data_IF_546328410828
#
_entry.id   IF_546328410828
#
_cell.length_a   1.000
_cell.length_b   1.000
_cell.length_c   1.000
_cell.angle_alpha   90.00
_cell.angle_beta   90.00
_cell.angle_gamma   90.00
#
_symmetry.space_group_name_H-M   'P 1'
#
loop_
_entity.id
_entity.type
_entity.pdbx_description
1 polymer ?
#
# COMPACT_ATOMS: atom_id res chain seq x y z
N UNK A 1 -27.06 21.51 29.02
CA UNK A 1 -26.48 21.20 30.30
C UNK A 1 -27.26 21.07 31.33
N UNK A 2 -27.31 20.29 32.30
CA UNK A 2 -28.00 20.08 33.77
C UNK A 2 -27.50 20.95 34.42
N UNK A 3 -27.88 21.66 35.57
CA UNK A 3 -27.66 22.63 36.58
C UNK A 3 -27.07 21.14 37.34
N UNK A 4 -26.38 21.82 38.10
CA UNK A 4 -25.70 20.83 39.30
C UNK A 4 -25.30 21.51 40.70
N UNK A 5 -25.67 21.14 41.73
CA UNK A 5 -25.00 21.79 43.10
C UNK A 5 -24.19 20.66 43.84
N UNK A 6 -23.45 21.66 44.66
CA UNK A 6 -22.09 21.00 45.54
C UNK A 6 -22.88 21.05 46.94
N UNK A 7 -22.89 19.89 47.76
CA UNK A 7 -23.17 19.80 48.90
C UNK A 7 -22.43 19.04 49.08
N UNK A 8 -22.73 19.09 51.23
CA UNK A 8 -22.08 18.11 51.92
C UNK A 8 -22.92 16.95 52.34
N UNK A 9 -22.53 15.55 52.79
CA UNK A 9 -23.10 14.97 53.35
C UNK A 9 -22.14 14.31 53.94
N UNK A 10 -22.30 14.20 55.37
CA UNK A 10 -21.22 13.43 56.80
C UNK A 10 -20.15 13.96 56.39
N UNK A 11 -19.43 15.22 56.06
CA UNK A 11 -18.73 15.81 55.78
C UNK A 11 -17.88 15.73 54.71
N UNK A 12 -18.61 15.10 53.45
CA UNK A 12 -17.97 15.08 52.57
C UNK A 12 -18.50 15.73 51.11
N UNK A 13 -17.77 16.24 50.22
CA UNK A 13 -18.07 17.08 49.31
C UNK A 13 -18.85 16.31 48.06
N UNK A 14 -20.23 16.36 47.44
CA UNK A 14 -20.91 15.66 46.11
C UNK A 14 -21.11 17.02 45.46
N UNK A 15 -21.38 16.57 43.99
CA UNK A 15 -22.37 17.19 42.91
C UNK A 15 -23.15 16.77 42.30
N UNK A 16 -24.52 17.31 42.37
CA UNK A 16 -25.85 16.40 42.25
C UNK A 16 -26.35 17.57 41.35
N UNK A 17 -27.15 16.45 40.55
CA UNK A 17 -27.93 16.91 39.46
C UNK A 17 -29.33 17.57 39.88
N UNK A 18 -29.72 19.33 39.69
CA UNK A 18 -31.14 19.94 40.49
C UNK A 18 -32.24 18.72 40.60
N UNK A 19 -31.99 17.81 39.58
CA UNK A 19 -33.52 16.81 39.86
C UNK A 19 -33.68 15.81 40.45
N UNK A 20 -31.70 15.41 41.20
CA UNK A 20 -31.60 14.80 42.14
C UNK A 20 -31.57 15.55 43.25
N UNK A 21 -31.08 16.68 43.77
CA UNK A 21 -31.55 16.80 45.08
C UNK A 21 -33.17 17.18 45.33
N UNK A 22 -33.55 17.40 44.55
CA UNK A 22 -35.16 18.03 44.63
C UNK A 22 -35.45 16.40 45.58
N UNK A 23 -35.59 15.14 44.86
CA UNK A 23 -35.54 14.03 45.77
C UNK A 23 -34.65 13.64 46.91
N UNK A 24 -33.56 13.99 46.89
CA UNK A 24 -32.89 13.86 48.26
C UNK A 24 -33.20 14.77 49.22
N UNK A 25 -33.44 15.59 48.87
CA UNK A 25 -33.37 16.72 50.03
C UNK A 25 -35.04 16.59 51.01
N UNK A 26 -35.77 16.06 49.47
CA UNK A 26 -37.74 15.50 50.33
C UNK A 26 -37.26 14.47 51.38
N UNK A 27 -36.23 13.31 50.93
CA UNK A 27 -35.78 12.39 51.82
C UNK A 27 -35.40 12.85 53.21
N UNK A 28 -34.15 13.35 53.16
CA UNK A 28 -33.62 14.13 54.16
C UNK A 28 -34.86 15.20 55.36
N UNK A 29 -34.95 15.52 54.86
CA UNK A 29 -36.44 16.06 55.43
C UNK A 29 -37.13 15.56 55.97
N UNK A 30 -37.69 14.48 55.68
CA UNK A 30 -38.35 13.74 56.40
C UNK A 30 -37.94 12.61 57.73
N UNK A 31 -36.65 11.97 57.17
CA UNK A 31 -35.58 11.30 57.98
C UNK A 31 -35.72 12.61 59.32
N UNK A 32 -35.00 13.60 59.10
CA UNK A 32 -34.56 14.58 60.02
C UNK A 32 -36.10 15.03 61.04
N UNK A 33 -37.41 14.61 60.13
CA UNK A 33 -38.38 15.39 60.97
C UNK A 33 -39.10 13.85 62.12
N UNK A 34 -38.87 13.02 61.68
CA UNK A 34 -38.71 11.81 62.33
C UNK A 34 -38.14 11.85 63.56
N UNK A 35 -36.91 12.16 63.75
CA UNK A 35 -35.58 11.95 64.70
C UNK A 35 -35.71 13.03 65.56
N UNK A 36 -35.79 14.03 65.12
CA UNK A 36 -36.14 15.50 65.45
C UNK A 36 -36.68 15.40 67.43
N UNK A 37 -37.31 14.32 67.67
CA UNK A 37 -37.86 14.51 69.22
C UNK A 37 -37.23 13.56 70.16
N UNK A 38 -36.27 12.86 69.71
CA UNK A 38 -35.81 11.38 70.17
C UNK A 38 -34.72 12.14 70.32
N UNK A 39 -34.08 11.31 72.02
CA UNK A 39 -32.90 11.52 72.60
C UNK A 39 -31.73 10.68 72.03
N UNK A 40 -30.94 11.76 71.17
CA UNK A 40 -29.84 10.77 70.55
C UNK A 40 -30.13 10.97 68.88
N UNK A 41 -30.95 11.74 68.71
CA UNK A 41 -31.11 11.97 67.23
C UNK A 41 -30.25 12.61 66.40
N UNK A 42 -29.16 14.00 67.01
CA UNK A 42 -28.01 14.13 66.21
C UNK A 42 -27.09 13.00 65.68
N UNK A 43 -26.96 11.87 66.63
CA UNK A 43 -26.11 10.24 66.63
C UNK A 43 -26.98 9.64 65.04
N UNK A 44 -28.42 9.61 65.55
CA UNK A 44 -28.23 8.68 64.53
C UNK A 44 -28.60 9.43 62.78
N UNK A 45 -28.87 10.52 63.21
CA UNK A 45 -28.98 11.61 61.91
C UNK A 45 -28.13 11.36 61.09
N UNK A 46 -26.31 11.86 61.93
CA UNK A 46 -25.15 11.39 61.54
C UNK A 46 -24.49 9.85 60.90
N UNK A 47 -25.59 9.03 60.97
CA UNK A 47 -24.96 7.38 61.14
C UNK A 47 -25.95 7.35 59.59
N UNK A 48 -27.31 8.21 59.81
CA UNK A 48 -27.92 7.68 58.23
C UNK A 48 -26.82 8.82 57.00
N UNK A 49 -26.46 9.79 57.55
CA UNK A 49 -25.80 10.38 56.25
C UNK A 49 -24.56 9.81 56.08
N UNK A 50 -24.01 9.36 56.79
CA UNK A 50 -22.58 8.84 56.93
C UNK A 50 -22.70 7.01 55.72
N UNK A 51 -24.07 6.61 56.02
CA UNK A 51 -24.24 6.01 54.93
C UNK A 51 -24.69 5.91 53.79
N UNK A 52 -25.73 7.25 53.79
CA UNK A 52 -25.87 7.75 52.32
C UNK A 52 -24.82 8.07 51.44
N UNK A 53 -23.52 8.78 52.08
CA UNK A 53 -22.39 8.85 51.97
C UNK A 53 -21.19 7.97 50.81
N UNK A 54 -21.04 6.55 52.03
CA UNK A 54 -20.98 5.71 51.05
C UNK A 54 -21.49 4.50 50.31
N UNK A 55 -23.18 5.24 50.25
CA UNK A 55 -23.95 4.07 49.00
C UNK A 55 -23.35 5.49 47.56
N UNK A 56 -23.62 6.56 48.40
CA UNK A 56 -22.85 7.26 46.85
C UNK A 56 -21.44 6.98 46.61
N UNK A 57 -20.43 6.18 47.16
CA UNK A 57 -19.16 5.83 46.99
C UNK A 57 -17.94 6.64 47.53
N UNK A 58 -18.15 7.18 48.70
CA UNK A 58 -18.01 8.39 49.34
C UNK A 58 -17.31 9.60 48.23
N UNK A 59 -16.83 10.85 49.42
CA UNK A 59 -16.10 11.98 48.88
C UNK A 59 -15.19 11.61 48.42
N UNK A 60 -14.89 11.98 46.73
CA UNK A 60 -13.56 11.77 46.06
C UNK A 60 -13.25 13.67 45.92
N UNK A 61 -12.11 13.63 45.09
CA UNK A 61 -11.82 14.64 44.66
C UNK A 61 -11.22 14.42 43.18
N UNK A 62 -11.91 15.07 42.05
CA UNK A 62 -12.94 16.07 41.99
C UNK A 62 -14.25 15.27 42.73
N UNK A 63 -15.15 16.00 43.30
CA UNK A 63 -16.65 15.46 43.92
C UNK A 63 -17.33 14.38 42.97
N UNK A 64 -17.69 13.29 43.70
CA UNK A 64 -18.48 12.54 42.60
C UNK A 64 -20.15 12.69 42.39
N UNK A 65 -20.08 13.21 41.53
CA UNK A 65 -21.60 13.00 40.42
C UNK A 65 -22.41 12.21 40.71
N UNK A 66 -23.43 12.40 41.16
CA UNK A 66 -24.69 11.90 42.16
C UNK A 66 -25.74 12.78 41.13
N UNK A 67 -26.11 11.18 40.60
CA UNK A 67 -27.54 11.72 39.38
C UNK A 67 -28.84 10.36 39.86
N UNK A 68 -29.92 11.50 39.58
CA UNK A 68 -31.50 11.06 40.19
C UNK A 68 -31.42 9.46 40.48
N UNK A 69 -30.76 8.69 39.16
CA UNK A 69 -30.89 7.11 39.50
C UNK A 69 -29.92 6.70 40.29
N UNK A 70 -28.67 7.51 41.48
CA UNK A 70 -28.28 7.36 42.26
C UNK A 70 -28.92 7.91 43.54
N UNK A 71 -29.28 8.35 43.33
CA UNK A 71 -30.44 8.56 44.85
C UNK A 71 -31.91 7.87 44.41
N UNK A 72 -32.35 7.23 44.03
CA UNK A 72 -33.59 6.32 43.80
C UNK A 72 -32.83 4.97 44.36
N UNK A 73 -31.29 4.63 43.97
CA UNK A 73 -31.00 3.17 44.41
C UNK A 73 -30.36 3.25 45.93
N UNK A 74 -29.93 4.97 46.59
CA UNK A 74 -29.96 4.73 47.92
C UNK A 74 -31.12 4.68 48.73
N UNK A 75 -32.31 5.72 47.86
CA UNK A 75 -33.97 5.20 48.46
C UNK A 75 -33.79 3.84 48.80
N UNK A 76 -33.63 3.02 47.75
CA UNK A 76 -33.97 1.40 47.86
C UNK A 76 -33.03 0.38 48.02
N UNK A 77 -31.73 1.23 49.06
CA UNK A 77 -31.05 0.50 49.85
C UNK A 77 -31.77 0.75 51.22
N UNK A 78 -32.20 2.30 51.49
CA UNK A 78 -32.18 2.84 52.92
C UNK A 78 -33.78 2.58 53.47
N UNK A 79 -34.19 2.37 52.58
CA UNK A 79 -36.04 2.41 53.11
C UNK A 79 -36.82 3.34 52.15
N UNK A 80 -37.37 3.51 52.16
CA UNK A 80 -38.53 4.79 51.71
C UNK A 80 -38.87 5.68 53.06
N UNK A 81 -38.69 7.15 52.72
CA UNK A 81 -38.91 7.58 53.91
C UNK A 81 -40.38 7.48 54.47
N UNK A 82 -41.81 7.53 54.30
CA UNK A 82 -42.93 7.14 54.59
C UNK A 82 -42.65 5.80 55.55
N UNK A 83 -41.68 5.03 55.45
CA UNK A 83 -41.92 3.72 56.15
C UNK A 83 -41.60 3.92 57.69
N UNK A 84 -41.16 5.52 58.18
CA UNK A 84 -40.52 5.44 59.15
C UNK A 84 -42.16 6.01 60.23
N UNK A 85 -43.07 6.05 60.01
CA UNK A 85 -44.48 6.83 60.61
C UNK A 85 -45.18 6.04 60.96
N UNK A 86 -45.16 4.64 61.31
CA UNK A 86 -46.08 3.37 61.69
C UNK A 86 -45.68 3.26 63.09
N UNK A 87 -46.55 3.93 64.18
CA UNK A 87 -46.47 3.59 65.05
C UNK A 87 -48.04 2.50 66.11
N UNK A 88 -48.08 1.76 65.99
CA UNK A 88 -49.08 0.65 66.03
C UNK A 88 -48.91 -0.90 66.64
N UNK A 89 -49.61 -1.82 67.30
CA UNK A 89 -49.15 -2.56 68.51
C UNK A 89 -48.72 -4.23 67.39
N UNK A 90 -47.44 -4.20 67.30
CA UNK A 90 -46.76 -5.67 66.61
C UNK A 90 -47.96 -6.80 66.23
N UNK A 91 -48.59 -6.59 65.16
CA UNK A 91 -48.74 -8.02 64.40
C UNK A 91 -48.15 -8.10 63.39
N UNK A 92 -47.10 -9.22 63.74
CA UNK A 92 -46.53 -9.86 62.18
C UNK A 92 -47.82 -9.95 61.61
N UNK A 93 -47.67 -9.51 60.41
CA UNK A 93 -47.80 -9.53 58.82
C UNK A 93 -46.62 -9.61 58.28
N UNK A 94 -46.25 -10.34 57.73
CA UNK A 94 -45.05 -10.42 56.92
C UNK A 94 -45.48 -10.14 55.29
N UNK A 95 -46.10 -8.35 55.30
CA UNK A 95 -46.26 -7.85 53.92
C UNK A 95 -44.90 -8.22 53.45
N UNK A 96 -44.87 -9.17 52.38
CA UNK A 96 -43.45 -8.89 51.03
C UNK A 96 -44.28 -7.72 50.69
N UNK A 97 -43.34 -6.74 50.56
CA UNK A 97 -43.52 -5.84 49.38
C UNK A 97 -42.86 -6.60 48.40
N UNK A 98 -43.64 -6.76 47.65
CA UNK A 98 -43.30 -7.26 46.18
C UNK A 98 -43.27 -5.41 45.84
N UNK A 99 -42.15 -5.02 45.38
CA UNK A 99 -42.03 -3.83 44.48
C UNK A 99 -43.04 -4.81 43.26
N UNK A 100 -44.03 -3.95 43.27
CA UNK A 100 -44.61 -4.01 41.95
C UNK A 100 -43.34 -3.16 41.23
N UNK A 101 -42.90 -3.78 40.54
CA UNK A 101 -42.51 -3.31 38.94
C UNK A 101 -43.38 -2.74 38.59
N UNK A 102 -42.86 -1.21 38.42
CA UNK A 102 -43.77 -0.12 37.20
C UNK A 102 -43.97 -1.03 35.88
N UNK A 103 -42.77 -2.05 35.69
CA UNK A 103 -43.16 -3.16 34.77
C UNK A 103 -44.32 -3.80 35.23
N UNK A 104 -45.45 -3.25 34.25
CA UNK A 104 -46.54 -4.78 34.55
C UNK A 104 -46.12 -5.13 33.44
N UNK A 105 -45.90 -6.54 34.15
CA UNK A 105 -45.89 -7.87 32.93
C UNK A 105 -47.01 -8.43 31.74
N UNK A 106 -47.65 -7.83 31.82
CA UNK A 106 -48.86 -7.83 31.27
C UNK A 106 -49.54 -6.76 30.28
N UNK A 107 -48.35 -5.36 30.65
CA UNK A 107 -48.52 -4.41 29.51
C UNK A 107 -48.03 -4.82 28.31
N UNK A 108 -48.64 -3.98 27.05
CA UNK A 108 -48.80 -4.08 25.62
C UNK A 108 -47.27 -3.86 24.98
N UNK A 109 -46.49 -2.97 26.48
CA UNK A 109 -44.92 -2.49 25.63
C UNK A 109 -44.10 -3.66 26.55
N UNK A 110 -44.54 -4.27 27.57
CA UNK A 110 -43.87 -5.20 28.41
C UNK A 110 -43.83 -6.30 27.55
N UNK A 111 -45.24 -6.88 26.88
CA UNK A 111 -45.08 -8.36 25.63
C UNK A 111 -44.32 -7.74 24.27
N UNK A 112 -44.29 -6.75 24.44
CA UNK A 112 -44.08 -6.04 22.81
C UNK A 112 -42.52 -6.05 23.30
N UNK A 113 -41.75 -5.39 24.54
CA UNK A 113 -40.51 -5.43 24.73
C UNK A 113 -39.57 -7.14 25.02
N UNK A 114 -40.51 -8.01 25.47
CA UNK A 114 -40.14 -9.51 25.58
C UNK A 114 -40.13 -9.84 23.77
N UNK A 115 -41.11 -9.54 22.78
CA UNK A 115 -41.21 -10.60 21.60
C UNK A 115 -40.00 -9.59 20.86
N UNK A 116 -39.67 -8.39 21.16
CA UNK A 116 -38.57 -7.44 20.61
C UNK A 116 -37.13 -8.15 20.84
N UNK A 117 -37.28 -8.32 22.02
CA UNK A 117 -35.77 -8.42 23.25
C UNK A 117 -35.45 -10.07 22.39
N UNK A 118 -36.31 -11.01 22.27
CA UNK A 118 -36.65 -12.18 21.80
C UNK A 118 -35.62 -12.09 20.42
N UNK A 119 -36.50 -11.34 19.66
CA UNK A 119 -36.29 -11.33 18.35
C UNK A 119 -35.17 -10.45 17.46
N UNK A 120 -34.55 -9.50 18.49
CA UNK A 120 -33.21 -8.88 18.95
C UNK A 120 -32.22 -9.93 18.95
N UNK A 121 -32.36 -10.79 20.01
CA UNK A 121 -31.53 -11.76 20.45
C UNK A 121 -31.59 -13.09 19.39
N UNK A 122 -32.16 -13.08 18.57
CA UNK A 122 -32.64 -14.25 17.85
C UNK A 122 -31.60 -14.26 16.44
N UNK A 123 -32.06 -12.47 15.91
CA UNK A 123 -31.17 -11.86 14.90
C UNK A 123 -30.21 -11.51 15.18
N UNK A 124 -29.46 -11.11 16.16
CA UNK A 124 -27.90 -11.18 17.16
C UNK A 124 -27.18 -12.47 16.81
N UNK A 125 -27.41 -13.35 17.19
CA UNK A 125 -27.19 -14.52 16.98
C UNK A 125 -27.24 -15.30 15.23
N UNK A 126 -27.88 -14.75 14.79
CA UNK A 126 -28.01 -14.74 13.11
C UNK A 126 -26.78 -14.02 12.50
N UNK A 127 -26.56 -13.01 13.02
CA UNK A 127 -26.16 -11.97 12.76
C UNK A 127 -24.62 -12.07 13.05
N UNK A 128 -24.78 -12.54 14.19
CA UNK A 128 -22.82 -13.46 14.68
C UNK A 128 -23.09 -14.60 14.05
N UNK A 129 -23.67 -15.64 13.08
CA UNK A 129 -23.19 -16.68 12.34
C UNK A 129 -22.98 -16.00 11.05
N UNK A 130 -23.53 -14.73 10.14
CA UNK A 130 -23.27 -14.31 9.49
C UNK A 130 -21.93 -13.45 9.13
N UNK A 131 -21.82 -12.56 9.72
CA UNK A 131 -20.71 -12.43 10.61
C UNK A 131 -19.30 -12.93 10.56
N UNK A 132 -19.70 -14.53 11.22
CA UNK A 132 -18.66 -15.58 11.32
C UNK A 132 -18.23 -15.73 10.08
N UNK A 133 -19.52 -16.29 9.17
CA UNK A 133 -19.17 -17.12 7.29
C UNK A 133 -18.33 -15.97 7.06
N UNK A 134 -18.21 -14.57 6.97
CA UNK A 134 -18.06 -13.36 6.02
C UNK A 134 -16.45 -13.39 6.53
N UNK A 135 -16.47 -13.52 7.92
CA UNK A 135 -14.97 -13.37 8.53
C UNK A 135 -13.95 -14.40 7.98
N UNK A 136 -14.82 -15.64 8.01
CA UNK A 136 -13.56 -16.78 7.25
C UNK A 136 -13.33 -16.29 5.85
N UNK A 137 -14.54 -16.04 5.18
CA UNK A 137 -13.99 -16.06 3.81
C UNK A 137 -13.30 -14.73 3.75
N UNK A 138 -13.00 -14.05 4.01
CA UNK A 138 -12.26 -12.99 4.30
C UNK A 138 -11.30 -13.59 4.50
N UNK A 139 -10.71 -13.90 5.62
CA UNK A 139 -9.53 -14.39 6.49
C UNK A 139 -9.38 -15.77 5.09
N UNK A 140 -9.49 -16.15 4.92
CA UNK A 140 -9.62 -17.21 3.52
C UNK A 140 -9.03 -16.45 2.67
N UNK A 141 -9.70 -15.31 1.93
CA UNK A 141 -9.03 -15.23 0.74
C UNK A 141 -7.47 -14.13 1.58
N UNK A 142 -7.57 -13.54 2.57
CA UNK A 142 -6.10 -12.62 2.69
C UNK A 142 -5.30 -13.75 2.84
N UNK A 143 -5.62 -14.77 3.67
CA UNK A 143 -4.41 -16.11 3.83
C UNK A 143 -3.93 -16.46 2.37
N UNK A 144 -5.26 -16.96 1.25
CA UNK A 144 -4.85 -17.41 0.17
C UNK A 144 -3.82 -16.51 -0.74
N UNK A 145 -4.56 -15.28 -0.95
CA UNK A 145 -4.10 -14.31 -2.07
C UNK A 145 -2.80 -13.47 -0.98
N UNK A 146 -2.59 -13.29 -0.15
CA UNK A 146 -1.31 -13.03 0.53
C UNK A 146 -0.42 -14.15 0.70
N UNK A 147 -0.55 -15.74 0.72
CA UNK A 147 0.74 -16.34 0.23
C UNK A 147 1.21 -16.10 -0.73
N UNK A 148 0.01 -16.25 -2.34
CA UNK A 148 0.15 -16.61 -3.42
C UNK A 148 1.42 -15.21 -4.08
N UNK A 149 0.74 -13.94 -3.25
CA UNK A 149 1.62 -13.13 -3.45
C UNK A 149 2.94 -12.94 -3.14
N UNK A 150 3.29 -13.65 -1.82
CA UNK A 150 4.74 -13.91 -0.65
C UNK A 150 5.37 -15.07 -1.41
N UNK A 151 5.28 -15.79 -2.48
CA UNK A 151 4.99 -16.63 -3.11
C UNK A 151 6.08 -16.20 -4.53
N UNK A 152 5.37 -15.39 -5.12
CA UNK A 152 5.46 -14.50 -6.53
C UNK A 152 6.33 -14.04 -5.61
N UNK A 153 6.26 -13.21 -4.66
CA UNK A 153 7.44 -12.18 -4.83
C UNK A 153 9.29 -12.40 -4.40
N UNK A 154 8.66 -13.73 -3.76
CA UNK A 154 10.35 -14.90 -3.79
C UNK A 154 10.77 -15.29 -4.57
N UNK A 155 10.02 -16.04 -5.66
CA UNK A 155 10.12 -16.35 -6.94
C UNK A 155 10.73 -15.13 -7.45
N UNK A 156 10.21 -14.03 -7.85
CA UNK A 156 11.00 -12.76 -8.55
C UNK A 156 12.00 -12.68 -8.49
N UNK A 157 12.28 -12.35 -6.67
CA UNK A 157 13.45 -11.81 -6.22
C UNK A 157 14.71 -12.83 -6.10
N UNK A 158 14.43 -14.36 -5.81
CA UNK A 158 15.39 -15.48 -5.66
C UNK A 158 15.66 -15.99 -6.81
N UNK A 159 14.39 -16.70 -7.43
CA UNK A 159 14.37 -17.62 -8.51
C UNK A 159 14.28 -17.22 -9.94
N UNK A 160 14.53 -15.97 -10.27
CA UNK A 160 14.24 -14.82 -11.45
C UNK A 160 15.21 -15.83 -12.59
N UNK A 161 16.35 -16.57 -11.96
CA UNK A 161 17.46 -17.32 -12.73
C UNK A 161 17.00 -18.41 -12.67
N UNK A 162 16.10 -19.26 -12.21
CA UNK A 162 16.05 -20.83 -12.42
C UNK A 162 15.73 -21.27 -13.60
N UNK A 163 16.40 -21.99 -13.92
CA UNK A 163 16.02 -22.64 -15.88
C UNK A 163 14.37 -22.60 -16.01
N UNK A 164 13.93 -23.50 -14.97
CA UNK A 164 12.53 -23.82 -15.07
C UNK A 164 11.75 -22.48 -15.19
N UNK A 165 12.06 -21.93 -14.96
CA UNK A 165 11.18 -20.42 -15.02
C UNK A 165 11.56 -19.84 -16.34
N UNK A 166 12.43 -20.00 -17.02
CA UNK A 166 12.76 -19.43 -18.00
C UNK A 166 12.29 -20.06 -19.12
N UNK A 167 12.09 -21.22 -18.97
CA UNK A 167 11.65 -22.57 -20.04
C UNK A 167 10.14 -22.78 -20.20
N UNK A 168 9.40 -22.41 -18.98
CA UNK A 168 8.10 -21.95 -19.03
C UNK A 168 7.80 -20.72 -19.04
N UNK A 169 7.94 -19.55 -19.20
CA UNK A 169 7.65 -18.20 -19.41
C UNK A 169 8.91 -17.85 -20.37
N UNK A 170 8.60 -17.29 -21.69
CA UNK A 170 9.66 -16.24 -22.49
C UNK A 170 9.77 -15.17 -21.83
N UNK A 171 11.02 -14.87 -20.99
CA UNK A 171 11.17 -14.02 -20.22
C UNK A 171 11.56 -12.48 -20.93
N UNK A 172 10.30 -11.60 -20.57
CA UNK A 172 10.30 -10.53 -20.86
C UNK A 172 11.82 -9.90 -20.40
N UNK A 173 11.80 -10.73 -18.95
CA UNK A 173 13.46 -9.72 -18.58
C UNK A 173 14.23 -10.78 -17.73
N UNK A 174 15.31 -10.28 -18.68
CA UNK A 174 16.62 -11.62 -18.10
C UNK A 174 16.99 -10.41 -17.19
N UNK A 175 18.02 -11.44 -16.19
CA UNK A 175 18.61 -11.46 -15.01
C UNK A 175 18.27 -9.95 -13.98
N UNK A 176 17.14 -9.76 -13.65
CA UNK A 176 16.64 -8.36 -13.04
C UNK A 176 17.61 -7.74 -11.86
N UNK A 177 18.36 -8.75 -11.48
CA UNK A 177 19.24 -8.23 -10.34
C UNK A 177 20.71 -7.38 -11.33
N UNK A 178 20.68 -8.48 -12.53
CA UNK A 178 22.14 -6.68 -13.03
C UNK A 178 21.05 -6.19 -14.03
N UNK A 179 20.30 -5.74 -14.14
CA UNK A 179 19.12 -4.69 -14.80
C UNK A 179 18.89 -3.80 -13.81
N UNK A 180 18.87 -3.60 -12.19
CA UNK A 180 18.63 -3.16 -11.07
C UNK A 180 19.90 -2.78 -10.62
N UNK A 181 21.12 -3.17 -10.76
CA UNK A 181 22.80 -2.31 -10.93
C UNK A 181 22.86 -1.81 -11.74
N UNK A 182 22.68 -2.27 -13.16
CA UNK A 182 22.57 -0.86 -14.17
C UNK A 182 21.47 0.58 -13.95
N UNK A 183 20.60 0.19 -13.68
CA UNK A 183 19.42 1.20 -14.01
C UNK A 183 19.59 2.01 -12.51
N UNK A 184 20.01 1.23 -11.33
CA UNK A 184 20.73 2.09 -9.67
C UNK A 184 22.07 2.29 -9.35
N UNK A 185 22.73 2.01 -10.87
CA UNK A 185 24.26 2.37 -10.96
C UNK A 185 25.15 1.82 -9.28
N UNK A 186 24.50 1.13 -9.03
CA UNK A 186 25.37 0.40 -7.90
C UNK A 186 25.68 -1.23 -8.16
N UNK A 187 26.93 -1.53 -7.85
CA UNK A 187 27.67 -2.98 -7.34
C UNK A 187 26.72 -3.53 -6.12
N UNK A 188 25.78 -3.01 -5.14
CA UNK A 188 25.17 -3.38 -3.84
C UNK A 188 23.80 -2.99 -3.86
N UNK A 189 23.53 -4.05 -4.54
CA UNK A 189 22.12 -4.63 -5.07
C UNK A 189 21.65 -5.17 -3.75
N UNK A 190 22.30 -5.71 -3.03
CA UNK A 190 21.95 -7.31 -2.29
C UNK A 190 20.98 -6.41 -1.04
N UNK A 191 21.93 -5.45 -0.94
CA UNK A 191 21.26 -4.33 1.04
C UNK A 191 19.86 -3.78 0.14
N UNK A 192 19.46 -3.25 -1.29
CA UNK A 192 18.37 -2.30 -1.60
C UNK A 192 17.31 -3.42 -1.58
N UNK A 193 17.16 -4.93 -2.11
CA UNK A 193 16.97 -5.99 -2.16
C UNK A 193 16.26 -6.66 -1.31
N UNK A 194 17.28 -6.40 -0.14
CA UNK A 194 16.77 -6.66 1.50
C UNK A 194 15.82 -5.85 2.06
N UNK A 195 15.96 -4.69 1.73
CA UNK A 195 15.04 -3.56 2.37
C UNK A 195 13.80 -3.57 1.81
N UNK A 196 13.50 -3.55 0.39
CA UNK A 196 12.44 -4.17 -0.27
C UNK A 196 11.74 -5.01 0.02
N UNK A 197 12.30 -6.28 0.35
CA UNK A 197 11.60 -7.33 1.03
C UNK A 197 11.14 -7.11 2.29
N UNK A 198 11.90 -6.15 3.20
CA UNK A 198 11.47 -6.62 4.40
C UNK A 198 9.73 -5.49 4.03
N UNK A 199 10.05 -4.14 3.43
CA UNK A 199 9.07 -3.38 3.03
C UNK A 199 7.86 -4.40 2.64
N UNK A 200 7.71 -5.59 1.99
CA UNK A 200 6.90 -6.16 0.81
C UNK A 200 6.69 -7.12 1.96
N UNK A 201 7.33 -7.48 2.30
CA UNK A 201 6.91 -8.97 2.87
C UNK A 201 6.27 -9.11 4.19
N UNK A 202 6.99 -7.65 5.03
CA UNK A 202 6.46 -7.84 6.16
C UNK A 202 5.30 -7.49 6.46
N UNK A 203 4.23 -6.74 5.41
CA UNK A 203 3.19 -6.03 5.58
C UNK A 203 2.27 -7.46 4.83
N UNK A 204 3.02 -7.82 4.19
CA UNK A 204 1.85 -9.23 3.26
C UNK A 204 2.44 -10.48 3.98
N UNK A 205 3.19 -10.67 5.17
CA UNK A 205 2.74 -11.15 6.21
C UNK A 205 1.85 -11.22 7.15
N UNK A 206 1.91 -9.80 8.08
CA UNK A 206 0.86 -8.99 8.58
C UNK A 206 -0.53 -9.57 7.98
N UNK A 207 -0.69 -9.28 6.67
CA UNK A 207 -2.43 -9.64 6.25
C UNK A 207 -2.61 -11.04 5.97
N UNK A 208 -1.25 -11.97 5.74
CA UNK A 208 -1.80 -13.29 6.22
C UNK A 208 -1.45 -13.68 7.36
N UNK A 209 -1.59 -13.17 8.35
CA UNK A 209 -1.75 -13.44 10.31
C UNK A 209 -3.39 -13.19 10.27
N UNK A 210 -3.44 -11.54 9.50
CA UNK A 210 -4.42 -10.98 10.02
C UNK A 210 -5.76 -12.33 9.03
N UNK A 211 -5.17 -12.62 8.18
CA UNK A 211 -6.19 -13.99 7.56
C UNK A 211 -6.54 -14.93 8.46
N UNK A 212 -5.26 -15.80 9.03
CA UNK A 212 -5.51 -16.81 10.04
C UNK A 212 -6.24 -16.36 11.43
N UNK A 213 -5.97 -15.40 11.68
CA UNK A 213 -6.64 -14.76 12.55
C UNK A 213 -8.04 -14.75 12.79
N UNK A 214 -8.75 -14.19 11.93
CA UNK A 214 -9.88 -14.48 11.05
C UNK A 214 -10.72 -15.53 11.13
N UNK A 215 -10.07 -16.56 10.50
CA UNK A 215 -10.69 -18.16 10.46
C UNK A 215 -10.32 -18.71 12.03
N UNK A 216 -9.50 -18.39 13.11
CA UNK A 216 -9.35 -19.45 13.71
C UNK A 216 -9.96 -18.58 15.20
N UNK A 217 -10.34 -17.78 14.76
CA UNK A 217 -10.69 -16.63 16.04
C UNK A 217 -9.76 -16.43 17.40
N UNK A 218 -7.98 -16.53 16.54
CA UNK A 218 -6.83 -16.64 17.85
C UNK A 218 -7.35 -15.16 18.46
N UNK A 219 -7.14 -14.70 19.83
CA UNK A 219 -7.50 -13.58 21.09
C UNK A 219 -6.34 -12.77 20.70
N UNK A 220 -5.19 -14.13 20.80
CA UNK A 220 -3.76 -13.59 21.67
C UNK A 220 -3.17 -12.61 20.44
N UNK A 221 -2.69 -11.60 21.07
CA UNK A 221 -1.87 -10.85 20.43
C UNK A 221 -0.32 -9.89 20.96
N UNK A 222 1.11 -10.27 20.77
CA UNK A 222 1.58 -9.67 21.24
C UNK A 222 2.01 -8.30 20.57
N UNK A 223 1.73 -7.85 21.51
CA UNK A 223 2.23 -6.13 21.29
C UNK A 223 3.08 -5.44 20.94
N UNK A 224 4.32 -6.41 21.83
CA UNK A 224 5.95 -6.05 21.69
C UNK A 224 6.07 -6.45 19.92
N UNK A 225 5.80 -7.55 19.97
CA UNK A 225 6.49 -7.93 18.17
C UNK A 225 5.81 -7.18 17.54
N UNK A 226 4.34 -6.59 17.33
CA UNK A 226 3.64 -5.71 16.50
C UNK A 226 4.33 -4.76 16.03
N UNK A 227 4.75 -3.98 17.62
CA UNK A 227 5.59 -2.84 17.57
C UNK A 227 6.79 -2.59 16.86
N UNK A 228 7.73 -3.82 17.45
CA UNK A 228 9.28 -4.33 16.63
C UNK A 228 9.00 -4.57 15.39
N UNK A 229 8.27 -4.82 14.76
CA UNK A 229 7.69 -5.41 13.10
C UNK A 229 7.30 -4.29 12.22
N UNK A 230 6.60 -3.33 13.00
CA UNK A 230 6.39 -1.86 12.31
C UNK A 230 6.97 -1.04 12.58
N UNK A 231 8.10 -0.82 13.36
CA UNK A 231 9.19 -0.33 13.61
C UNK A 231 10.02 -0.43 12.47
N UNK A 232 10.43 -2.09 12.17
CA UNK A 232 11.56 -2.23 11.56
C UNK A 232 10.76 -2.28 9.88
N UNK A 233 9.69 -2.64 9.74
CA UNK A 233 8.85 -2.00 8.24
C UNK A 233 9.00 -0.67 8.06
N UNK A 234 8.82 0.46 9.82
CA UNK A 234 8.75 1.87 8.59
C UNK A 234 10.21 2.60 8.80
N UNK A 235 11.39 1.97 9.69
CA UNK A 235 12.94 1.95 9.21
C UNK A 235 13.19 1.41 7.67
N UNK A 236 12.96 0.48 7.37
CA UNK A 236 13.16 -0.47 6.14
C UNK A 236 12.60 0.55 5.08
N UNK A 237 11.34 1.07 5.20
CA UNK A 237 10.92 1.61 4.55
C UNK A 237 11.49 3.56 4.38
N UNK A 238 11.91 3.89 5.13
CA UNK A 238 12.53 5.08 5.31
C UNK A 238 14.01 5.21 4.46
N UNK A 239 14.33 4.13 4.85
CA UNK A 239 15.97 3.78 4.19
C UNK A 239 15.75 3.40 2.83
N UNK A 240 15.12 2.75 2.38
CA UNK A 240 14.80 2.07 0.88
C UNK A 240 14.19 3.47 0.26
N UNK A 241 13.56 4.29 0.07
CA UNK A 241 12.91 5.82 -0.07
C UNK A 241 14.51 6.56 -0.12
N UNK A 242 15.19 6.50 0.76
CA UNK A 242 15.95 7.46 1.24
C UNK A 242 17.45 6.98 -0.46
N UNK A 243 17.40 5.20 -0.55
CA UNK A 243 18.62 5.61 -1.44
C UNK A 243 18.40 5.54 -3.07
N UNK A 244 16.62 5.06 -3.10
CA UNK A 244 16.41 4.75 -4.46
C UNK A 244 15.89 6.46 -4.75
N UNK A 245 15.62 7.68 -3.75
CA UNK A 245 15.65 8.86 -3.78
C UNK A 245 17.43 9.56 -4.86
N UNK A 246 18.10 9.00 -4.24
CA UNK A 246 19.83 9.75 -4.42
C UNK A 246 19.79 8.82 -5.69
N UNK A 247 19.68 7.59 -5.63
CA UNK A 247 20.16 6.77 -6.97
C UNK A 247 19.22 7.34 -8.44
N UNK A 248 18.13 7.49 -8.27
CA UNK A 248 16.96 7.67 -8.93
C UNK A 248 17.16 8.99 -9.36
N UNK A 249 17.94 10.53 -8.37
CA UNK A 249 18.40 11.41 -8.94
C UNK A 249 18.35 11.80 -10.19
N UNK A 250 19.69 10.92 -10.89
CA UNK A 250 20.32 11.13 -12.07
C UNK A 250 19.66 11.01 -12.91
N UNK A 251 18.22 10.80 -12.79
CA UNK A 251 17.17 10.93 -14.19
C UNK A 251 16.70 12.16 -14.24
N UNK A 252 16.89 13.11 -13.49
CA UNK A 252 15.86 14.52 -13.14
C UNK A 252 16.08 15.41 -14.69
N UNK A 253 17.55 14.91 -15.69
CA UNK A 253 17.42 15.79 -16.76
C UNK A 253 17.87 14.61 -17.09
N UNK A 254 17.20 14.84 -18.49
CA UNK A 254 17.62 14.10 -20.16
C UNK A 254 18.11 14.61 -21.38
N UNK A 255 19.44 15.12 -21.99
CA UNK A 255 19.76 15.53 -22.87
C UNK A 255 20.59 14.70 -24.29
N UNK A 256 20.43 14.87 -25.13
CA UNK A 256 20.84 14.53 -26.44
C UNK A 256 22.30 15.18 -27.28
N UNK A 257 22.89 14.65 -28.08
CA UNK A 257 23.51 14.79 -29.32
C UNK A 257 23.12 14.04 -29.92
N UNK A 258 22.98 14.83 -31.50
CA UNK A 258 22.20 14.75 -32.48
C UNK A 258 23.96 14.46 -33.86
N UNK A 259 23.80 13.39 -34.56
CA UNK A 259 24.57 14.14 -35.80
C UNK A 259 23.20 13.09 -37.35
N UNK A 260 23.21 14.34 -37.66
CA UNK A 260 22.31 14.26 -39.12
C UNK A 260 22.50 14.19 -40.04
N UNK A 261 22.40 13.39 -41.09
CA UNK A 261 22.41 13.45 -42.56
C UNK A 261 21.20 13.14 -43.43
N UNK A 262 21.40 14.32 -44.44
CA UNK A 262 19.95 14.45 -45.28
C UNK A 262 20.26 13.36 -46.53
N UNK A 263 19.21 12.99 -47.08
CA UNK A 263 19.15 12.07 -47.55
C UNK A 263 18.70 12.81 -49.13
N UNK A 264 19.56 13.00 -49.90
CA UNK A 264 18.97 13.93 -51.21
C UNK A 264 20.03 13.60 -52.41
N UNK A 265 19.31 12.84 -53.03
CA UNK A 265 18.20 12.55 -53.25
C UNK A 265 17.84 11.04 -52.33
N UNK A 266 16.63 10.97 -52.04
CA UNK A 266 16.57 9.77 -50.91
C UNK A 266 16.57 8.02 -52.01
N UNK A 267 17.30 7.61 -51.42
CA UNK A 267 17.18 5.61 -52.08
C UNK A 267 16.31 5.69 -52.13
N UNK A 268 15.66 4.84 -53.35
CA UNK A 268 14.50 3.92 -53.36
C UNK A 268 14.44 2.28 -53.13
N UNK A 269 15.54 2.00 -52.29
CA UNK A 269 15.66 1.05 -51.76
C UNK A 269 17.27 1.31 -50.66
N UNK A 270 16.43 1.19 -49.26
CA UNK A 270 17.33 1.54 -47.81
C UNK A 270 18.01 -0.36 -47.85
N UNK A 271 19.57 -0.23 -47.96
CA UNK A 271 19.71 -1.68 -47.66
C UNK A 271 20.30 -1.39 -46.08
N UNK A 272 19.98 -2.20 -44.49
CA UNK A 272 20.59 -1.89 -43.52
C UNK A 272 21.58 -2.93 -43.20
N UNK A 273 22.61 -2.92 -43.05
CA UNK A 273 23.60 -3.49 -42.47
C UNK A 273 24.45 -3.22 -41.41
N UNK A 274 24.91 -4.67 -40.39
CA UNK A 274 25.47 -4.54 -39.05
C UNK A 274 26.97 -4.14 -39.39
N UNK A 275 28.25 -3.79 -38.71
CA UNK A 275 29.02 -3.38 -38.61
C UNK A 275 29.68 -4.48 -37.15
N UNK A 276 29.78 -3.84 -36.22
CA UNK A 276 30.09 -3.88 -34.51
C UNK A 276 29.07 -5.50 -34.63
N UNK A 277 29.24 -6.57 -34.37
CA UNK A 277 28.40 -7.59 -34.36
C UNK A 277 28.28 -8.06 -32.42
N UNK A 278 27.26 -8.18 -32.21
CA UNK A 278 26.67 -8.53 -30.61
C UNK A 278 27.36 -10.12 -30.21
N UNK A 279 27.74 -10.35 -31.23
CA UNK A 279 27.90 -12.18 -31.10
C UNK A 279 29.27 -11.81 -30.55
N UNK A 280 30.19 -11.11 -31.30
CA UNK A 280 31.22 -11.21 -31.08
C UNK A 280 32.00 -10.17 -29.49
N UNK A 281 31.09 -10.10 -28.78
CA UNK A 281 31.34 -9.39 -27.12
C UNK A 281 31.51 -10.35 -26.01
N UNK A 282 32.68 -9.66 -25.69
CA UNK A 282 33.69 -10.30 -24.80
C UNK A 282 32.07 -9.71 -23.42
N UNK A 283 31.75 -10.49 -22.64
CA UNK A 283 30.86 -10.12 -21.59
C UNK A 283 30.77 -11.00 -19.96
N UNK A 284 31.12 -11.23 -19.19
CA UNK A 284 30.98 -11.77 -18.22
C UNK A 284 28.80 -12.06 -17.47
N UNK A 285 28.17 -10.45 -17.60
CA UNK A 285 27.09 -10.78 -17.37
C UNK A 285 26.42 -10.34 -18.60
N UNK A 286 25.04 -10.44 -18.63
CA UNK A 286 23.84 -10.43 -19.69
C UNK A 286 22.74 -10.17 -19.21
N UNK A 287 21.88 -8.99 -19.33
CA UNK A 287 20.65 -8.49 -18.97
C UNK A 287 19.52 -7.95 -20.06
N UNK A 288 18.48 -8.13 -19.44
CA UNK A 288 17.45 -7.06 -20.88
C UNK A 288 15.85 -7.52 -20.33
N UNK A 289 15.90 -5.93 -20.68
CA UNK A 289 14.35 -5.84 -20.62
C UNK A 289 13.82 -5.81 -21.95
N UNK A 290 12.66 -6.50 -22.39
CA UNK A 290 12.35 -6.60 -23.44
C UNK A 290 13.16 -7.11 -24.57
N UNK A 291 13.57 -6.49 -25.64
CA UNK A 291 14.70 -6.92 -26.98
C UNK A 291 16.01 -5.50 -25.88
N UNK A 292 15.82 -4.97 -25.17
CA UNK A 292 16.91 -3.62 -24.69
C UNK A 292 17.76 -4.56 -24.00
N UNK A 293 18.84 -4.68 -24.88
CA UNK A 293 19.85 -5.81 -24.24
C UNK A 293 21.41 -5.27 -23.57
N UNK A 294 21.52 -5.80 -22.05
CA UNK A 294 23.05 -5.02 -21.22
C UNK A 294 23.85 -6.22 -21.75
N UNK A 295 25.45 -5.62 -22.01
CA UNK A 295 26.34 -6.42 -22.14
C UNK A 295 27.62 -5.71 -20.87
N UNK A 296 27.83 -6.43 -20.18
CA UNK A 296 28.73 -5.64 -18.76
C UNK A 296 29.73 -6.97 -18.88
N UNK A 297 31.08 -6.36 -19.48
CA UNK A 297 32.58 -6.79 -18.60
C UNK A 297 32.98 -6.52 -18.32
N UNK A 298 33.13 -6.96 -16.91
CA UNK A 298 33.56 -6.56 -15.68
C UNK A 298 35.40 -6.30 -15.37
N UNK A 299 36.11 -7.18 -16.15
CA UNK A 299 37.14 -7.09 -16.57
C UNK A 299 37.74 -6.11 -17.13
N UNK A 300 36.92 -5.40 -18.00
CA UNK A 300 37.57 -3.78 -18.47
C UNK A 300 36.45 -2.71 -18.17
N UNK A 301 36.03 -3.01 -17.06
CA UNK A 301 34.17 -2.45 -16.53
C UNK A 301 33.88 -1.50 -17.36
N UNK A 302 33.72 -2.11 -18.34
CA UNK A 302 32.37 -1.48 -19.95
C UNK A 302 31.47 -2.14 -19.99
N UNK A 303 30.59 -1.30 -20.08
CA UNK A 303 28.54 -1.38 -20.63
C UNK A 303 28.50 -0.95 -22.13
N UNK A 304 28.38 -2.22 -22.98
CA UNK A 304 27.85 -1.98 -23.66
C UNK A 304 25.95 -1.83 -24.02
N UNK A 305 25.55 -1.42 -24.41
CA UNK A 305 23.68 -1.38 -24.95
C UNK A 305 23.31 -1.54 -26.17
N UNK A 306 22.68 -1.79 -26.48
CA UNK A 306 21.41 -1.88 -27.72
C UNK A 306 21.28 -0.78 -27.89
N UNK A 307 21.27 -0.57 -29.06
CA UNK A 307 20.76 1.10 -29.39
C UNK A 307 19.17 0.87 -30.05
N UNK A 308 18.35 1.54 -30.38
CA UNK A 308 16.86 1.57 -30.68
C UNK A 308 16.38 2.36 -32.13
N UNK A 309 16.73 1.61 -33.11
CA UNK A 309 16.13 2.04 -34.46
C UNK A 309 14.76 2.18 -34.65
N UNK A 310 14.35 3.48 -35.32
CA UNK A 310 13.00 3.62 -35.87
C UNK A 310 12.85 4.05 -37.07
N UNK A 311 12.23 3.70 -37.87
CA UNK A 311 12.54 3.94 -39.02
C UNK A 311 10.17 4.12 -39.29
N UNK A 312 10.92 5.77 -40.27
CA UNK A 312 8.99 6.58 -40.31
C UNK A 312 8.88 7.07 -41.66
N UNK A 313 8.01 7.43 -42.27
CA UNK A 313 8.03 7.89 -44.03
C UNK A 313 8.02 9.35 -43.24
N UNK A 314 8.81 10.30 -43.94
CA UNK A 314 9.03 11.69 -44.23
C UNK A 314 7.69 12.43 -45.00
N UNK A 315 7.37 13.64 -44.16
CA UNK A 315 5.92 14.53 -44.60
C UNK A 315 6.30 15.73 -45.97
N UNK A 316 7.84 15.44 -45.72
CA UNK A 316 8.65 16.75 -47.39
C UNK A 316 9.42 16.01 -48.32
N UNK A 317 8.82 14.88 -48.77
CA UNK A 317 9.48 14.25 -49.73
C UNK A 317 10.90 13.70 -50.20
N UNK A 318 11.78 14.44 -48.53
CA UNK A 318 12.92 14.19 -48.48
C UNK A 318 13.41 13.42 -47.45
N UNK A 319 14.80 12.43 -47.45
CA UNK A 319 14.77 11.67 -46.60
C UNK A 319 15.61 12.19 -45.70
N UNK A 320 16.31 11.50 -43.69
CA UNK A 320 16.89 11.75 -43.43
C UNK A 320 17.32 10.68 -42.49
N UNK A 321 18.46 10.31 -41.79
CA UNK A 321 19.35 10.08 -40.72
C UNK A 321 19.57 10.63 -39.85
N UNK A 322 19.17 10.76 -38.41
CA UNK A 322 19.67 11.23 -37.48
C UNK A 322 19.71 10.19 -36.26
N UNK A 323 21.43 10.17 -35.98
CA UNK A 323 21.66 9.10 -34.91
C UNK A 323 21.94 10.14 -33.51
N UNK A 324 20.66 10.26 -32.13
CA UNK A 324 20.86 10.73 -31.68
C UNK A 324 21.35 9.92 -29.95
N UNK A 325 22.62 10.61 -29.49
CA UNK A 325 22.83 9.64 -27.95
C UNK A 325 22.29 10.43 -27.13
N UNK A 326 21.26 9.95 -26.16
CA UNK A 326 21.12 10.51 -25.33
C UNK A 326 21.37 9.92 -23.87
N UNK A 327 21.73 11.06 -22.49
CA UNK A 327 22.11 10.36 -21.67
C UNK A 327 21.38 11.32 -20.64
N UNK A 328 20.94 10.93 -19.41
CA UNK A 328 20.51 11.62 -17.98
C UNK A 328 21.60 12.28 -16.60
N UNK A 329 21.50 13.04 -15.94
CA UNK A 329 22.11 13.78 -15.17
C UNK A 329 21.41 14.70 -14.46
N UNK A 330 21.56 14.72 -12.93
CA UNK A 330 21.49 16.23 -12.35
C UNK A 330 22.10 17.50 -13.38
N UNK A 331 22.55 17.66 -14.20
CA UNK A 331 22.29 18.48 -14.55
C UNK A 331 22.53 18.34 -16.47
N UNK A 332 21.89 19.39 -16.25
CA UNK A 332 22.05 19.61 -18.72
C UNK A 332 23.37 19.37 -18.89
N UNK A 333 24.51 20.22 -18.43
CA UNK A 333 25.81 20.24 -18.80
C UNK A 333 26.43 19.09 -18.66
N UNK A 334 25.80 18.19 -17.55
CA UNK A 334 26.52 16.50 -17.47
C UNK A 334 25.84 16.01 -18.55
N UNK A 335 24.83 15.91 -18.56
CA UNK A 335 23.85 15.08 -19.75
C UNK A 335 24.45 14.75 -20.76
N UNK A 336 24.82 16.50 -21.07
CA UNK A 336 25.13 16.65 -22.69
C UNK A 336 26.81 15.68 -22.74
N UNK A 337 27.33 16.34 -21.50
CA UNK A 337 28.95 15.50 -21.53
C UNK A 337 28.66 14.19 -21.41
N UNK A 338 27.72 13.45 -20.97
CA UNK A 338 27.62 11.90 -20.76
C UNK A 338 27.54 11.75 -22.20
N UNK A 339 26.16 11.75 -23.11
CA UNK A 339 25.80 11.89 -24.31
C UNK A 339 26.93 11.62 -25.33
N UNK A 340 27.83 12.65 -25.28
CA UNK A 340 28.81 12.96 -26.09
C UNK A 340 29.91 12.06 -25.68
N UNK A 341 30.07 10.95 -24.86
CA UNK A 341 31.43 9.95 -24.35
C UNK A 341 30.50 8.71 -25.47
N UNK A 342 29.10 8.56 -25.44
CA UNK A 342 28.45 7.17 -25.77
C UNK A 342 29.15 7.21 -26.82
N UNK A 343 30.18 6.10 -27.42
CA UNK A 343 30.79 5.57 -28.78
C UNK A 343 29.61 4.47 -29.28
N UNK A 344 29.32 5.45 -30.24
CA UNK A 344 28.84 4.04 -31.33
C UNK A 344 29.21 5.00 -32.92
N UNK A 345 29.43 3.99 -33.84
CA UNK A 345 29.69 4.28 -35.25
C UNK A 345 28.76 4.04 -36.57
N UNK A 346 28.43 4.72 -37.27
CA UNK A 346 27.24 4.49 -38.51
C UNK A 346 28.21 5.54 -39.56
N UNK A 347 27.47 4.53 -40.90
CA UNK A 347 27.78 5.18 -42.14
C UNK A 347 27.46 5.12 -42.99
N UNK A 348 27.06 5.65 -44.14
CA UNK A 348 26.39 5.65 -45.44
C UNK A 348 27.59 5.43 -46.44
N UNK A 349 26.87 4.29 -47.39
CA UNK A 349 27.81 3.88 -48.61
C UNK A 349 26.99 3.40 -49.59
N UNK A 350 26.70 4.56 -50.69
CA UNK A 350 25.62 4.12 -51.83
C UNK A 350 24.50 3.92 -50.93
N UNK A 351 23.73 2.94 -51.02
CA UNK A 351 22.30 2.79 -50.61
C UNK A 351 22.21 2.08 -49.26
N UNK A 352 23.17 1.87 -48.40
CA UNK A 352 23.62 0.74 -47.51
C UNK A 352 24.33 1.68 -46.43
N UNK A 353 22.92 1.80 -45.68
CA UNK A 353 23.16 2.11 -44.02
C UNK A 353 24.03 1.04 -43.24
N UNK A 354 25.05 1.66 -42.69
CA UNK A 354 26.09 0.37 -41.64
C UNK A 354 25.57 0.46 -40.27
N UNK A 355 25.42 0.38 -39.22
CA UNK A 355 25.10 0.48 -38.04
C UNK A 355 25.92 -0.86 -37.40
N UNK A 356 26.27 0.52 -36.13
CA UNK A 356 26.53 -0.70 -34.62
C UNK A 356 25.31 -1.69 -34.25
N UNK A 357 25.85 -2.58 -33.56
CA UNK A 357 24.63 -3.63 -33.11
C UNK A 357 24.56 -3.35 -31.59
N UNK A 358 25.68 -2.56 -30.96
CA UNK A 358 25.51 -1.42 -29.66
C UNK A 358 26.36 -0.29 -29.65
N UNK A 359 26.00 0.58 -28.81
CA UNK A 359 26.90 1.39 -28.03
C UNK A 359 27.63 1.01 -27.41
N UNK A 360 28.71 1.65 -26.99
CA UNK A 360 29.96 1.50 -25.77
C UNK A 360 29.61 2.48 -24.88
N UNK A 361 29.78 2.67 -23.74
CA UNK A 361 29.88 3.71 -22.83
C UNK A 361 31.39 3.36 -22.30
N UNK A 362 32.15 4.54 -22.25
CA UNK A 362 33.60 4.87 -21.65
C UNK A 362 33.77 3.69 -20.57
N UNK A 363 35.03 3.04 -19.91
CA UNK A 363 35.14 2.55 -18.70
C UNK A 363 34.77 3.34 -17.12
N UNK A 364 34.09 2.49 -16.38
CA UNK A 364 33.84 3.28 -15.44
C UNK A 364 32.57 4.01 -15.26
N UNK A 365 32.02 4.53 -16.93
CA UNK A 365 30.69 5.10 -16.79
C UNK A 365 29.44 4.50 -16.48
N UNK A 366 28.64 4.90 -15.64
CA UNK A 366 27.33 4.49 -15.63
C UNK A 366 26.64 4.61 -16.87
N UNK A 367 25.46 3.75 -16.61
CA UNK A 367 24.71 3.52 -17.56
C UNK A 367 23.50 5.34 -17.42
N UNK A 368 22.92 5.58 -16.78
CA UNK A 368 22.41 7.02 -16.24
C UNK A 368 21.22 7.17 -17.45
N UNK A 369 20.45 6.09 -18.00
CA UNK A 369 19.66 5.75 -19.14
C UNK A 369 20.47 6.22 -20.34
N UNK A 370 21.56 5.71 -20.42
CA UNK A 370 22.11 6.23 -21.73
C UNK A 370 22.18 5.28 -23.20
N UNK A 371 21.55 6.16 -24.17
CA UNK A 371 21.06 5.29 -24.91
C UNK A 371 21.23 5.75 -26.40
N UNK A 372 21.47 5.11 -27.46
CA UNK A 372 21.43 6.00 -29.00
C UNK A 372 19.97 5.22 -29.82
N UNK A 373 19.16 6.37 -30.36
CA UNK A 373 18.26 6.13 -30.84
C UNK A 373 18.86 6.69 -32.54
N UNK A 374 17.99 5.97 -32.99
CA UNK A 374 18.29 5.99 -34.92
C UNK A 374 17.12 6.10 -35.14
N UNK A 375 17.00 7.52 -35.94
CA UNK A 375 15.29 8.10 -36.75
C UNK A 375 15.94 7.87 -37.83
N UNK A 376 15.55 7.54 -38.48
CA UNK A 376 15.44 7.06 -40.21
C UNK A 376 14.13 8.06 -40.56
N UNK A 377 14.56 8.68 -41.22
CA UNK A 377 12.81 9.38 -42.17
C UNK A 377 13.31 9.20 -43.61
N UNK A 378 12.22 8.30 -44.37
CA UNK A 378 12.06 7.78 -45.84
C UNK A 378 10.96 8.55 -46.52
N UNK A 379 11.28 8.95 -47.50
CA UNK A 379 10.15 9.57 -48.71
C UNK A 379 9.21 8.20 -48.66
N UNK A 380 8.10 8.32 -49.17
CA UNK A 380 6.70 7.31 -49.69
C UNK A 380 6.99 6.84 -50.69
N UNK A 381 6.58 5.14 -50.17
CA UNK A 381 7.42 4.31 -51.09
C UNK A 381 8.56 3.87 -51.36
N UNK A 382 9.57 4.24 -50.31
CA UNK A 382 10.92 3.54 -50.36
C UNK A 382 11.22 2.38 -49.60
N UNK A 383 11.84 1.55 -50.33
CA UNK A 383 11.68 0.08 -49.89
C UNK A 383 12.83 0.03 -48.58
N UNK A 384 12.72 -0.37 -47.51
CA UNK A 384 14.02 -0.76 -46.42
C UNK A 384 13.78 -2.04 -46.64
N UNK A 385 15.26 -2.79 -46.65
CA UNK A 385 16.07 -3.92 -46.88
C UNK A 385 16.32 -4.32 -45.39
N UNK A 386 16.68 -5.74 -44.64
CA UNK A 386 18.03 -5.42 -44.05
C UNK A 386 19.22 -6.85 -45.10
N UNK A 387 20.71 -6.35 -45.03
CA UNK A 387 21.35 -7.90 -45.26
C UNK A 387 21.15 -9.30 -44.50
N UNK A 388 21.12 -10.18 -45.80
CA UNK A 388 19.89 -11.65 -44.85
C UNK A 388 20.91 -12.12 -44.14
N UNK A 389 21.85 -11.69 -43.55
CA UNK A 389 22.81 -11.85 -42.45
C UNK A 389 21.58 -10.86 -41.05
N UNK A 390 21.71 -9.82 -41.40
CA UNK A 390 21.30 -9.40 -40.05
C UNK A 390 19.39 -9.38 -39.75
N UNK A 391 19.51 -9.66 -37.90
CA UNK A 391 18.19 -9.93 -38.04
C UNK A 391 18.15 -8.77 -37.45
N UNK A 392 16.85 -7.94 -37.82
CA UNK A 392 16.24 -6.28 -37.09
C UNK A 392 16.42 -6.89 -35.51
N UNK A 393 15.98 -7.64 -34.89
CA UNK A 393 15.65 -7.61 -33.22
C UNK A 393 17.29 -7.27 -32.63
N UNK A 394 18.85 -7.39 -32.94
CA UNK A 394 20.19 -6.80 -32.85
C UNK A 394 19.93 -5.46 -32.68
N UNK A 395 18.60 -4.79 -33.80
CA UNK A 395 19.03 -3.46 -33.19
C UNK A 395 17.32 -3.06 -33.21
N UNK A 396 16.90 -3.52 -31.85
CA UNK A 396 15.52 -3.39 -31.54
C UNK A 396 14.12 -2.43 -32.51
N UNK A 397 14.34 -2.80 -33.52
CA UNK A 397 13.23 -2.90 -34.51
C UNK A 397 12.11 -3.14 -34.52
N UNK A 398 11.25 -2.49 -33.96
CA UNK A 398 9.64 -2.73 -33.21
C UNK A 398 9.06 -2.71 -34.57
N UNK A 399 9.06 -3.66 -35.31
CA UNK A 399 8.02 -3.69 -36.12
C UNK A 399 7.32 -5.50 -36.31
N UNK A 400 5.99 -5.20 -36.69
CA UNK A 400 5.45 -6.80 -37.10
C UNK A 400 6.47 -8.18 -37.24
N UNK A 401 5.73 -9.11 -37.30
CA UNK A 401 6.77 -10.28 -37.24
C UNK A 401 7.76 -11.09 -37.86
N UNK A 402 9.11 -11.23 -37.45
CA UNK A 402 10.07 -11.52 -37.63
C UNK A 402 10.16 -12.84 -39.03
N UNK A 403 9.39 -12.45 -39.86
CA UNK A 403 8.95 -13.44 -41.22
C UNK A 403 9.40 -12.66 -42.24
N UNK A 404 9.56 -11.36 -42.14
CA UNK A 404 9.50 -10.23 -43.06
C UNK A 404 10.45 -9.50 -43.25
N UNK A 405 11.47 -10.04 -44.06
CA UNK A 405 12.74 -9.00 -44.35
C UNK A 405 12.57 -7.46 -45.13
N UNK A 406 11.74 -7.51 -45.60
CA UNK A 406 10.91 -6.37 -46.25
C UNK A 406 10.16 -5.15 -46.10
N UNK A 407 10.15 -4.18 -46.13
CA UNK A 407 9.43 -3.07 -45.96
C UNK A 407 9.14 -1.81 -46.60
N UNK A 408 7.96 -1.52 -47.30
CA UNK A 408 7.81 0.01 -47.63
C UNK A 408 7.11 0.72 -47.19
N UNK A 409 7.57 2.19 -47.08
CA UNK A 409 6.83 3.13 -46.55
C UNK A 409 5.73 2.92 -47.41
N UNK A 410 4.40 3.33 -46.43
CA UNK A 410 3.63 3.07 -47.26
C UNK A 410 2.42 4.23 -45.74
N UNK A 411 1.82 5.23 -46.38
CA UNK A 411 1.02 6.01 -44.98
C UNK A 411 1.92 7.30 -43.89
N UNK A 412 3.00 6.95 -44.66
CA UNK A 412 3.90 6.88 -43.19
C UNK A 412 4.71 6.70 -42.42
N UNK A 413 4.42 5.03 -42.55
CA UNK A 413 4.61 4.17 -41.96
C UNK A 413 5.23 2.97 -42.97
N UNK A 414 6.26 2.01 -42.40
CA UNK A 414 6.72 0.64 -43.06
C UNK A 414 5.49 -0.19 -42.53
N UNK A 415 5.03 -0.93 -43.38
CA UNK A 415 4.57 -1.90 -44.00
C UNK A 415 5.15 -3.06 -44.63
N UNK A 416 5.31 -4.54 -44.33
CA UNK A 416 5.54 -5.04 -44.80
C UNK A 416 5.35 -5.83 -46.32
N UNK A 417 6.02 -5.98 -47.22
CA UNK A 417 5.66 -6.91 -48.08
C UNK A 417 5.74 -8.11 -48.17
N UNK A 418 4.51 -8.32 -48.19
CA UNK A 418 4.10 -9.39 -48.19
C UNK A 418 4.63 -10.43 -49.51
N UNK A 419 5.44 -11.38 -49.49
CA UNK A 419 6.05 -11.82 -50.15
C UNK A 419 5.17 -12.45 -51.54
N UNK A 420 3.94 -13.16 -51.29
CA UNK A 420 2.78 -13.52 -51.38
C UNK A 420 1.96 -13.26 -52.38
N UNK A 421 1.85 -11.81 -52.75
CA UNK A 421 1.01 -11.23 -53.71
C UNK A 421 1.69 -10.98 -55.09
N UNK A 422 2.13 -11.88 -55.89
CA UNK A 422 2.49 -11.62 -57.22
C UNK A 422 3.18 -13.22 -57.93
N UNK A 423 2.29 -13.72 -57.58
CA UNK A 423 2.04 -15.37 -58.98
C UNK A 423 0.52 -15.40 -59.14
#
# INVERSE_FOLDING_TARGET
MKKTLDINIAGQLFRVDEDAWEVLKHYLDHVSARFKSEQGADETLADIEARIAEIFGGGKEPPTLVSKEMVTNMINIMGAPEDYYDDGPAVKYKKLYVRKSMYDPNSFSARLGRTLSGFFTAFGKLMSAIMRVFAIILGAFFTLFGFLLFFTFVILIFFNNAPFFASVMEPQITNVHGLLSIVLNTNAIWPILILAALVTLLPLAAVIWLGIKLIFRIRESFRVLNIVLFLVWTASLCALAVILSLQLSVYSNRESVEKRLTLDPAPKTLWINTMKKQANLSHDRYASVEDFRFFVDRSNDILHASPELRIRGSDNGTGYIAVQRRANSNSDTEAVRNARQIEYDWKMSGDTLYLDEYCTLPPGAKWNGSIVDIDIRLPEGTEIRFVPEVSPDVLNFHLFPWKDQAWKIVDGWPRSIDDRTDQ
#
